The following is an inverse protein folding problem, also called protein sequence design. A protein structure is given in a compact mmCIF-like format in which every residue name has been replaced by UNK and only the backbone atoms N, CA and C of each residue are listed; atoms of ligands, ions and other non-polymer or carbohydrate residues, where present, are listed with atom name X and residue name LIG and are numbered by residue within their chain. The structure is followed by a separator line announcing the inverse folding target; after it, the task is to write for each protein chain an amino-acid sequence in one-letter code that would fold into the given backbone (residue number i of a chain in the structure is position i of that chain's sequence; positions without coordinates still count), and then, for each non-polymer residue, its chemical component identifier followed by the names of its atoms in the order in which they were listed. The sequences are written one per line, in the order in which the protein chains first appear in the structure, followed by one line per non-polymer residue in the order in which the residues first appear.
data_IF_117419290701
#
_entry.id   IF_117419290701
#
_cell.length_a   1.000
_cell.length_b   1.000
_cell.length_c   1.000
_cell.angle_alpha   90.00
_cell.angle_beta   90.00
_cell.angle_gamma   90.00
#
_symmetry.space_group_name_H-M   'P 1'
#
loop_
_entity.id
_entity.type
_entity.pdbx_description
1 polymer ?
#
# COMPACT_ATOMS: atom_id res chain seq x y z
N UNK A 1 -30.88 11.95 48.40
CA UNK A 1 -29.26 11.75 47.68
C UNK A 1 -29.21 10.25 46.58
N UNK A 2 -29.73 9.11 47.19
CA UNK A 2 -30.07 8.19 47.12
C UNK A 2 -30.39 8.05 45.34
N UNK A 3 -31.56 8.84 44.98
CA UNK A 3 -32.02 8.98 43.47
C UNK A 3 -30.99 9.24 42.92
N UNK A 4 -30.34 10.83 43.36
CA UNK A 4 -29.40 11.35 42.53
C UNK A 4 -28.37 10.12 42.05
N UNK A 5 -27.80 9.39 43.20
CA UNK A 5 -26.48 8.44 43.02
C UNK A 5 -26.95 7.58 41.65
N UNK A 6 -28.28 7.31 41.91
CA UNK A 6 -28.86 6.35 40.53
C UNK A 6 -28.86 6.94 39.17
N UNK A 7 -29.48 8.52 39.16
CA UNK A 7 -29.19 9.19 38.05
C UNK A 7 -28.22 9.25 37.24
N UNK A 8 -27.00 9.93 38.04
CA UNK A 8 -25.58 9.85 37.84
C UNK A 8 -25.03 8.68 37.02
N UNK A 9 -25.32 7.71 37.86
CA UNK A 9 -24.68 6.13 37.46
C UNK A 9 -25.20 5.71 36.02
N UNK A 10 -26.72 5.66 35.93
CA UNK A 10 -27.56 5.67 34.58
C UNK A 10 -26.75 6.67 33.56
N UNK A 11 -26.08 7.63 33.46
CA UNK A 11 -26.11 8.85 32.81
C UNK A 11 -24.67 8.61 32.15
N UNK A 12 -23.74 8.27 33.13
CA UNK A 12 -22.18 7.43 33.28
C UNK A 12 -22.23 6.34 32.05
N UNK A 13 -23.21 5.23 32.73
CA UNK A 13 -23.46 4.09 31.87
C UNK A 13 -23.65 4.47 30.52
N UNK A 14 -24.73 5.04 30.41
CA UNK A 14 -25.31 5.57 28.44
C UNK A 14 -24.15 6.48 27.91
N UNK A 15 -23.60 6.97 28.38
CA UNK A 15 -22.49 7.98 27.91
C UNK A 15 -21.17 6.69 27.31
N UNK A 16 -20.58 6.09 28.56
CA UNK A 16 -20.18 5.15 28.09
C UNK A 16 -20.18 3.88 26.51
N UNK A 17 -21.73 3.76 26.72
CA UNK A 17 -22.23 3.10 25.50
C UNK A 17 -21.89 3.76 24.30
N UNK A 18 -22.04 5.67 24.59
CA UNK A 18 -22.17 5.66 23.23
C UNK A 18 -20.66 5.88 22.74
N UNK A 19 -19.80 6.45 23.89
CA UNK A 19 -18.50 6.40 23.40
C UNK A 19 -17.95 4.95 22.46
N UNK A 20 -18.30 4.08 23.08
CA UNK A 20 -17.75 2.66 22.57
C UNK A 20 -18.42 2.57 20.93
N UNK A 21 -19.76 2.75 20.70
CA UNK A 21 -20.13 3.30 19.37
C UNK A 21 -19.80 3.26 18.51
N UNK A 22 -19.22 5.03 18.84
CA UNK A 22 -18.29 5.77 18.04
C UNK A 22 -16.83 4.84 17.31
N UNK A 23 -16.24 4.29 18.82
CA UNK A 23 -14.66 4.18 18.68
C UNK A 23 -15.08 2.87 17.76
N UNK A 24 -16.46 1.85 17.86
CA UNK A 24 -16.42 1.22 16.68
C UNK A 24 -16.08 1.24 15.37
N UNK A 25 -17.24 2.57 15.51
CA UNK A 25 -17.35 2.85 13.51
C UNK A 25 -15.73 3.43 13.37
N UNK A 26 -15.04 4.21 14.23
CA UNK A 26 -13.65 4.86 13.73
C UNK A 26 -12.56 3.53 13.58
N UNK A 27 -12.76 2.46 14.11
CA UNK A 27 -11.75 1.22 14.33
C UNK A 27 -12.32 0.58 12.90
N UNK A 28 -14.15 0.26 12.19
CA UNK A 28 -13.96 -0.34 11.24
C UNK A 28 -13.33 0.53 9.73
N UNK A 29 -12.85 1.91 9.95
CA UNK A 29 -12.58 2.68 9.37
C UNK A 29 -10.86 3.14 9.52
N UNK A 30 -10.25 2.18 10.23
CA UNK A 30 -8.98 2.49 10.21
C UNK A 30 -8.38 2.61 8.63
N UNK A 31 -7.67 3.53 8.69
CA UNK A 31 -6.53 3.97 7.42
C UNK A 31 -5.85 2.88 7.30
N UNK A 32 -6.07 2.00 6.15
CA UNK A 32 -4.99 1.44 5.38
C UNK A 32 -4.59 1.93 4.84
N UNK A 33 -2.60 1.57 4.98
CA UNK A 33 -2.16 2.15 3.32
C UNK A 33 -1.94 1.34 2.44
N UNK A 34 -2.67 1.33 1.60
CA UNK A 34 -2.53 0.91 0.22
C UNK A 34 -1.76 0.95 -0.51
N UNK A 35 -0.47 -0.01 -0.82
CA UNK A 35 0.63 0.65 -1.97
C UNK A 35 0.24 0.05 -3.33
N UNK A 36 -0.48 0.88 -3.50
CA UNK A 36 -0.92 1.06 -4.98
C UNK A 36 0.16 0.68 -6.25
N UNK A 37 0.37 -0.02 -6.80
CA UNK A 37 1.41 -0.20 -7.51
C UNK A 37 0.88 -0.27 -9.24
N UNK A 38 1.23 1.87 -9.82
CA UNK A 38 0.40 1.91 -10.49
C UNK A 38 0.52 1.34 -12.02
N UNK A 39 1.42 0.66 -12.23
CA UNK A 39 1.91 -0.29 -13.03
C UNK A 39 0.97 -1.20 -13.69
N UNK A 40 0.44 -1.75 -12.76
CA UNK A 40 -1.06 -3.04 -13.61
C UNK A 40 -1.57 -2.55 -14.54
N UNK A 41 -1.05 -2.98 -15.23
CA UNK A 41 -1.92 -2.41 -16.79
C UNK A 41 -1.28 -1.37 -17.66
N UNK A 42 -0.55 -0.81 -17.34
CA UNK A 42 0.24 -0.10 -18.29
C UNK A 42 1.13 -0.85 -18.93
N UNK A 43 1.28 -0.82 -20.49
CA UNK A 43 2.02 -0.96 -21.03
C UNK A 43 3.63 -0.14 -21.54
N UNK A 44 4.56 -1.20 -20.45
CA UNK A 44 5.60 -0.37 -20.90
C UNK A 44 6.72 -0.12 -21.83
N UNK A 45 6.51 0.20 -22.82
CA UNK A 45 7.38 0.48 -24.00
C UNK A 45 8.56 1.37 -24.15
N UNK A 46 10.06 0.88 -24.11
CA UNK A 46 11.24 1.53 -24.01
C UNK A 46 12.59 1.07 -24.56
N UNK A 47 13.61 1.50 -24.48
CA UNK A 47 14.99 1.24 -24.29
C UNK A 47 15.84 0.78 -23.26
N UNK A 48 16.32 -0.13 -22.94
CA UNK A 48 16.88 -0.47 -22.08
C UNK A 48 18.17 0.20 -21.98
N UNK A 49 18.70 0.96 -20.68
CA UNK A 49 19.43 2.02 -20.86
C UNK A 49 20.46 1.10 -19.76
N UNK A 50 20.21 0.39 -18.44
CA UNK A 50 21.35 0.32 -17.74
C UNK A 50 20.87 -1.36 -16.76
N UNK A 51 21.21 -2.09 -16.52
CA UNK A 51 21.32 -3.62 -16.04
C UNK A 51 22.04 -3.80 -14.26
N UNK A 52 20.58 -3.69 -13.45
CA UNK A 52 21.32 -3.65 -11.85
C UNK A 52 21.52 -5.07 -11.25
N UNK A 53 21.98 -5.46 -10.37
CA UNK A 53 21.49 -6.48 -9.70
C UNK A 53 21.46 -5.71 -7.78
N UNK A 54 20.81 -5.90 -6.90
CA UNK A 54 20.39 -5.44 -5.90
C UNK A 54 20.30 -6.48 -5.29
N UNK A 55 21.17 -7.08 -4.41
CA UNK A 55 21.34 -7.99 -3.30
C UNK A 55 20.80 -9.53 -4.50
N UNK A 56 19.47 -9.57 -4.41
CA UNK A 56 18.62 -11.18 -4.38
C UNK A 56 17.80 -10.29 -6.02
N UNK A 57 17.68 -8.88 -6.27
CA UNK A 57 17.01 -7.89 -6.85
C UNK A 57 17.66 -8.08 -8.36
N UNK A 58 16.98 -8.55 -9.52
CA UNK A 58 17.34 -7.94 -10.91
C UNK A 58 16.66 -7.01 -10.78
N UNK A 59 17.36 -5.85 -12.17
CA UNK A 59 16.82 -4.55 -12.18
C UNK A 59 16.89 -3.97 -13.78
N UNK A 60 16.24 -3.57 -14.53
CA UNK A 60 16.18 -2.89 -15.73
C UNK A 60 15.81 -1.69 -15.52
N UNK A 61 16.42 -0.53 -16.09
CA UNK A 61 16.43 0.62 -16.67
C UNK A 61 16.28 0.75 -17.86
N UNK A 62 14.58 1.55 -17.49
CA UNK A 62 13.98 1.86 -19.12
C UNK A 62 13.94 3.27 -19.29
N UNK A 63 14.80 3.87 -20.13
CA UNK A 63 14.58 4.87 -20.70
C UNK A 63 13.21 6.18 -20.49
N UNK A 64 12.93 7.44 -20.02
CA UNK A 64 11.61 7.65 -19.61
C UNK A 64 11.07 7.14 -19.05
N UNK A 65 11.25 5.86 -18.51
CA UNK A 65 10.29 5.44 -17.77
C UNK A 65 11.11 5.15 -15.85
N UNK A 66 11.89 5.06 -15.88
CA UNK A 66 12.22 4.05 -14.73
C UNK A 66 13.26 3.04 -14.32
N UNK A 67 13.43 2.44 -13.16
CA UNK A 67 13.98 1.17 -12.79
C UNK A 67 12.93 0.13 -12.20
N UNK A 68 12.62 -0.68 -13.29
CA UNK A 68 11.80 -2.45 -12.68
C UNK A 68 12.43 -3.31 -12.09
N UNK A 69 12.03 -3.69 -11.35
CA UNK A 69 12.44 -5.29 -11.03
C UNK A 69 12.18 -6.29 -12.25
N UNK A 70 12.81 -6.74 -12.39
CA UNK A 70 12.59 -8.31 -13.48
C UNK A 70 12.63 -9.84 -12.71
N UNK A 71 12.16 -10.48 -13.16
CA UNK A 71 12.55 -11.70 -13.11
C UNK A 71 13.90 -12.40 -13.67
N UNK A 72 14.55 -13.30 -13.05
CA UNK A 72 15.76 -13.29 -13.28
C UNK A 72 15.92 -13.86 -14.82
N UNK A 73 14.82 -14.29 -15.11
CA UNK A 73 14.70 -15.11 -16.59
C UNK A 73 14.81 -13.94 -17.66
N UNK A 74 14.12 -13.39 -17.63
CA UNK A 74 14.01 -11.75 -18.44
C UNK A 74 15.32 -10.41 -18.44
N UNK A 75 15.92 -10.83 -17.07
CA UNK A 75 17.05 -10.28 -16.91
C UNK A 75 18.02 -10.70 -18.08
N UNK A 76 18.05 -11.98 -17.45
CA UNK A 76 19.16 -12.89 -18.66
C UNK A 76 18.76 -12.51 -20.50
N UNK A 77 17.81 -12.40 -20.79
CA UNK A 77 16.94 -12.38 -22.06
C UNK A 77 17.34 -10.84 -22.42
N UNK A 78 17.18 -10.02 -21.88
CA UNK A 78 17.08 -8.67 -21.94
C UNK A 78 18.52 -8.15 -21.81
N UNK A 79 18.94 -7.32 -23.26
CA UNK A 79 20.16 -6.69 -23.05
C UNK A 79 20.08 -5.07 -23.10
N UNK A 80 21.16 -4.42 -23.03
CA UNK A 80 20.99 -2.83 -22.55
C UNK A 80 20.88 -2.49 -24.14
N UNK A 81 20.03 -1.39 -24.49
CA UNK A 81 19.99 -1.15 -25.51
C UNK A 81 18.71 -1.61 -26.71
N UNK A 82 17.62 -2.63 -25.77
CA UNK A 82 16.95 -3.39 -26.37
C UNK A 82 15.56 -2.65 -26.18
N UNK A 83 14.91 -2.62 -27.36
CA UNK A 83 13.55 -2.32 -26.84
C UNK A 83 12.79 -3.30 -26.39
N UNK A 84 12.29 -3.09 -25.42
CA UNK A 84 11.21 -3.76 -24.64
C UNK A 84 9.79 -3.66 -23.90
N UNK A 85 8.79 -4.51 -24.11
CA UNK A 85 7.58 -4.15 -24.05
C UNK A 85 7.18 -4.88 -22.57
N UNK A 86 6.85 -4.45 -21.25
CA UNK A 86 6.33 -4.75 -20.10
C UNK A 86 5.33 -4.73 -19.45
#
# INVERSE_FOLDING_TARGET
MKRFIAIWILLSAGLNIWQMDKIRDLEEKKPMVIYKADNAGAEIFGKVVEKGRHGKLYTVTIRDYGVFVVTREQFEKIRVGDEVML
#
